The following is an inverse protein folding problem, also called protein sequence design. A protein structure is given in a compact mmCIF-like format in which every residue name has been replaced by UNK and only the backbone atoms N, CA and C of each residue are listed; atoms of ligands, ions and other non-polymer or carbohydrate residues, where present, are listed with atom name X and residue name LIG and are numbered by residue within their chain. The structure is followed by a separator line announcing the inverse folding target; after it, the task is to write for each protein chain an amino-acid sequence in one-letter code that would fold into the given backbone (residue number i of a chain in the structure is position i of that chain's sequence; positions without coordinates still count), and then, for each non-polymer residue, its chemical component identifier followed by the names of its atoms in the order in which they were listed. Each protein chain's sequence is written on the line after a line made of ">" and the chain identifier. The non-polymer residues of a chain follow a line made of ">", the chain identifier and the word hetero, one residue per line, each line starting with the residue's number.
data_IF_236454577956
#
_entry.id   IF_236454577956
#
_cell.length_a   1.000
_cell.length_b   1.000
_cell.length_c   1.000
_cell.angle_alpha   90.00
_cell.angle_beta   90.00
_cell.angle_gamma   90.00
#
_symmetry.space_group_name_H-M   'P 1'
#
loop_
_entity.id
_entity.type
_entity.pdbx_description
1 polymer ?
#
# COMPACT_ATOMS: atom_id res chain seq x y z
N UNK A 1 11.40 15.62 -27.09
CA UNK A 1 10.99 14.89 -26.28
C UNK A 1 10.51 13.62 -26.99
N UNK A 2 10.31 12.34 -26.53
CA UNK A 2 9.75 11.38 -26.87
C UNK A 2 8.96 11.04 -25.98
N UNK A 3 7.52 10.56 -26.29
CA UNK A 3 6.40 9.87 -25.25
C UNK A 3 6.89 8.61 -25.32
N UNK A 4 7.47 8.11 -24.15
CA UNK A 4 7.54 7.22 -23.55
C UNK A 4 6.66 6.06 -22.65
N UNK A 5 5.93 6.57 -22.53
CA UNK A 5 5.07 5.82 -21.94
C UNK A 5 3.79 6.86 -21.89
N UNK A 6 2.44 6.01 -21.89
CA UNK A 6 1.09 6.88 -21.86
C UNK A 6 0.15 7.19 -20.76
N UNK A 7 -0.36 8.09 -20.65
CA UNK A 7 -1.07 8.57 -19.61
C UNK A 7 -1.21 7.40 -19.18
N UNK A 8 -2.44 6.57 -19.03
CA UNK A 8 -3.33 5.56 -18.50
C UNK A 8 -1.67 4.69 -18.05
N UNK A 9 -0.80 4.92 -18.21
CA UNK A 9 0.19 3.52 -18.10
C UNK A 9 0.66 4.11 -16.85
N UNK A 10 1.01 5.77 -17.05
CA UNK A 10 1.72 6.58 -15.23
C UNK A 10 0.72 6.30 -14.36
N UNK A 11 -1.19 6.52 -15.03
CA UNK A 11 -1.47 7.11 -13.63
C UNK A 11 -2.53 5.25 -13.31
N UNK A 12 -2.10 4.55 -14.23
CA UNK A 12 -2.11 2.89 -12.97
C UNK A 12 -0.98 2.93 -12.55
N UNK A 13 0.23 3.15 -12.98
CA UNK A 13 1.25 3.00 -12.27
C UNK A 13 1.51 3.46 -10.82
N UNK A 14 1.17 4.94 -10.82
CA UNK A 14 1.09 5.52 -9.65
C UNK A 14 -0.02 5.02 -8.68
N UNK A 15 -1.37 4.51 -9.43
CA UNK A 15 -2.22 4.08 -8.55
C UNK A 15 -1.44 2.75 -7.70
N UNK A 16 -0.94 2.00 -8.46
CA UNK A 16 -0.08 0.83 -7.94
C UNK A 16 0.94 1.30 -6.97
N UNK A 17 1.29 1.94 -6.88
CA UNK A 17 2.96 2.96 -6.41
C UNK A 17 2.06 3.07 -5.08
N UNK A 18 0.68 4.10 -4.77
CA UNK A 18 0.38 3.91 -3.75
C UNK A 18 -0.34 3.14 -2.68
N UNK A 19 -1.29 1.99 -3.29
CA UNK A 19 -1.75 0.53 -3.24
C UNK A 19 -0.54 -0.03 -2.41
N UNK A 20 0.42 -0.24 -3.24
CA UNK A 20 1.68 -1.39 -2.57
C UNK A 20 2.11 -0.28 -1.70
N UNK A 21 2.27 1.07 -1.29
CA UNK A 21 2.69 1.48 0.12
C UNK A 21 2.07 0.93 1.16
N UNK A 22 0.45 1.44 1.14
CA UNK A 22 -0.52 0.85 2.45
C UNK A 22 -0.36 -0.55 2.50
N UNK A 23 -0.14 -1.58 1.58
CA UNK A 23 0.25 -2.72 1.66
C UNK A 23 1.03 -3.45 2.29
N UNK A 24 2.12 -2.57 1.85
CA UNK A 24 3.77 -3.27 2.27
C UNK A 24 3.87 -2.60 3.63
N UNK A 25 3.44 -1.65 3.97
CA UNK A 25 3.15 -0.90 5.81
C UNK A 25 2.75 -1.85 6.26
N UNK A 26 1.33 -2.34 6.27
CA UNK A 26 0.38 -2.82 6.85
C UNK A 26 1.25 -4.54 7.15
N UNK A 27 1.23 -5.00 6.03
CA UNK A 27 1.96 -6.25 6.15
C UNK A 27 3.41 -6.49 7.38
N UNK A 28 4.45 -5.17 6.87
CA UNK A 28 5.28 -5.13 7.75
C UNK A 28 5.08 -5.18 9.14
N UNK A 29 4.04 -4.43 9.79
CA UNK A 29 3.59 -4.06 10.73
C UNK A 29 3.06 -5.53 10.97
N UNK A 30 2.25 -6.92 10.73
CA UNK A 30 2.57 -8.05 11.16
C UNK A 30 3.57 -8.85 11.52
N UNK A 31 4.08 -8.75 10.40
CA UNK A 31 5.65 -9.58 10.03
C UNK A 31 7.00 -9.31 11.25
N UNK A 32 6.84 -7.71 11.87
CA UNK A 32 7.61 -7.35 12.90
C UNK A 32 6.81 -6.34 13.76
N UNK A 33 5.78 -6.94 14.60
CA UNK A 33 4.78 -6.35 15.22
C UNK A 33 5.64 -5.32 16.88
N UNK A 34 7.13 -5.12 17.02
CA UNK A 34 7.81 -4.50 17.02
C UNK A 34 7.51 -2.78 17.35
N UNK A 35 7.42 -3.02 15.72
CA UNK A 35 6.92 -1.86 14.81
C UNK A 35 5.76 -1.04 14.74
N UNK A 36 5.46 -0.77 16.20
CA UNK A 36 4.07 -0.63 17.08
C UNK A 36 3.82 0.56 15.74
N UNK A 37 3.91 1.70 15.51
CA UNK A 37 3.68 3.04 14.55
C UNK A 37 2.93 2.42 13.55
N UNK A 38 3.83 0.94 13.11
CA UNK A 38 3.03 0.43 11.42
C UNK A 38 1.41 -0.03 11.50
N UNK A 39 1.24 -0.16 12.90
CA UNK A 39 -0.22 -1.00 12.82
C UNK A 39 -1.47 -0.01 12.87
N UNK A 40 -1.20 1.09 12.88
CA UNK A 40 -2.04 2.10 12.61
C UNK A 40 -2.33 2.55 10.80
N UNK A 41 -1.20 2.07 10.35
CA UNK A 41 -1.29 2.59 8.52
C UNK A 41 -2.62 2.55 7.94
N UNK A 42 -3.30 1.93 8.77
CA UNK A 42 -4.96 1.93 8.09
C UNK A 42 -5.79 2.41 9.17
N UNK A 43 -5.24 3.41 9.99
CA UNK A 43 -6.29 3.76 11.30
C UNK A 43 -6.02 2.97 12.93
N UNK A 44 -6.19 1.81 12.52
CA UNK A 44 -5.98 0.79 13.65
C UNK A 44 -5.86 -0.52 12.98
N UNK A 45 -5.49 -1.08 14.31
CA UNK A 45 -4.66 -2.57 13.83
C UNK A 45 -5.79 -3.50 13.33
N UNK A 46 -7.09 -3.43 13.72
CA UNK A 46 -7.92 -4.58 13.04
C UNK A 46 -8.62 -3.64 12.01
N UNK A 47 -9.09 -2.38 11.56
CA UNK A 47 -9.33 -2.14 9.82
C UNK A 47 -7.82 -2.83 8.58
N UNK A 48 -6.34 -2.50 9.52
CA UNK A 48 -5.22 -3.09 8.83
C UNK A 48 -5.37 -4.38 8.24
N UNK A 49 -5.93 -4.91 9.26
CA UNK A 49 -6.16 -6.78 9.46
C UNK A 49 -6.89 -6.80 7.65
N UNK A 50 -8.22 -6.14 7.85
CA UNK A 50 -9.59 -5.99 7.33
C UNK A 50 -9.04 -5.25 5.77
N UNK A 51 -8.23 -4.42 5.48
CA UNK A 51 -7.95 -3.95 4.34
C UNK A 51 -6.72 -3.93 3.63
N UNK A 52 -6.23 -4.67 4.54
CA UNK A 52 -4.37 -5.42 4.12
C UNK A 52 -5.08 -6.12 2.12
N UNK A 53 -6.29 -7.25 2.58
CA UNK A 53 -6.18 -8.26 1.42
C UNK A 53 -7.01 -7.16 0.35
N UNK A 54 -7.58 -6.11 0.39
CA UNK A 54 -8.23 -5.06 -0.54
C UNK A 54 -7.39 -4.31 -1.26
N UNK A 55 -6.17 -4.15 -0.68
CA UNK A 55 -5.41 -3.23 -1.20
C UNK A 55 -4.10 -3.87 -2.15
N UNK A 56 -4.23 -5.15 -1.80
CA UNK A 56 -3.60 -6.12 -2.38
C UNK A 56 -3.45 -6.48 -3.59
N UNK A 57 -4.10 -5.83 -4.44
CA UNK A 57 -4.79 -5.91 -5.91
C UNK A 57 -3.46 -6.48 -7.08
#
# INVERSE_FOLDING_TARGET
>A
MIVRTTFIDRACHWTVVICFFLVALSGISFFFPTLQWLTETFGTPQMGRILHPFFGC
#
